data_IF_615479216697
#
_entry.id   IF_615479216697
#
_cell.length_a   1.000
_cell.length_b   1.000
_cell.length_c   1.000
_cell.angle_alpha   90.00
_cell.angle_beta   90.00
_cell.angle_gamma   90.00
#
_symmetry.space_group_name_H-M   'P 1'
#
loop_
_entity.id
_entity.type
_entity.pdbx_description
1 polymer ?
#
# COMPACT_ATOMS: atom_id res chain seq x y z
N UNK A 1 52.67 22.39 31.21
CA UNK A 1 51.84 22.83 29.80
C UNK A 1 50.59 22.52 30.31
N UNK A 2 49.60 23.48 30.67
CA UNK A 2 49.39 24.62 30.19
C UNK A 2 49.22 24.85 28.54
N UNK A 3 47.66 25.41 28.19
CA UNK A 3 47.05 25.62 26.88
C UNK A 3 46.69 24.23 26.37
N UNK A 4 45.45 24.44 26.19
CA UNK A 4 44.33 25.07 26.02
C UNK A 4 43.08 24.99 26.01
N UNK A 5 42.29 25.74 27.26
CA UNK A 5 40.68 25.91 27.42
C UNK A 5 40.41 27.63 26.89
N UNK A 6 39.70 27.84 26.45
CA UNK A 6 38.84 28.88 26.76
C UNK A 6 38.87 29.43 24.93
N UNK A 7 37.79 29.68 23.99
CA UNK A 7 37.32 30.68 23.05
C UNK A 7 36.49 30.00 22.32
N UNK A 8 34.91 29.94 22.48
CA UNK A 8 34.48 31.25 22.00
C UNK A 8 32.92 31.59 22.88
N UNK A 9 32.80 32.48 23.75
CA UNK A 9 31.92 32.67 24.40
C UNK A 9 31.78 33.94 24.82
N UNK A 10 31.33 35.05 23.98
CA UNK A 10 30.79 37.07 24.41
C UNK A 10 31.39 37.26 23.05
N UNK A 11 30.35 38.00 22.44
CA UNK A 11 30.30 39.32 21.96
C UNK A 11 29.06 39.17 22.49
N UNK A 12 28.16 39.66 23.61
CA UNK A 12 27.30 40.84 23.54
C UNK A 12 27.57 42.54 23.62
N UNK A 13 26.43 42.65 22.87
CA UNK A 13 25.65 44.21 23.24
C UNK A 13 27.00 45.25 22.64
N UNK A 14 26.48 46.06 21.90
CA UNK A 14 26.77 47.53 21.82
C UNK A 14 25.55 47.66 20.37
N UNK A 15 24.89 48.90 20.38
CA UNK A 15 23.89 49.62 21.23
C UNK A 15 21.95 50.13 20.49
N UNK A 16 21.05 50.06 21.48
CA UNK A 16 20.93 51.07 22.16
C UNK A 16 20.38 52.27 20.46
N UNK A 17 18.66 52.72 20.93
CA UNK A 17 17.91 53.58 20.48
C UNK A 17 18.23 54.44 19.25
N UNK A 18 16.53 54.46 19.09
CA UNK A 18 16.10 55.83 18.98
C UNK A 18 14.78 55.61 18.89
N UNK A 19 13.47 56.30 19.14
CA UNK A 19 12.19 56.59 19.89
C UNK A 19 11.49 57.73 18.53
N UNK A 20 10.62 57.55 17.97
CA UNK A 20 9.84 58.13 16.93
C UNK A 20 8.95 58.40 16.48
N UNK A 21 7.78 58.52 17.28
CA UNK A 21 6.11 58.47 17.06
C UNK A 21 5.87 59.91 15.41
N UNK A 22 4.80 59.14 15.60
CA UNK A 22 4.34 59.50 14.30
C UNK A 22 2.93 59.25 13.35
N UNK A 23 1.84 59.58 14.24
CA UNK A 23 0.68 59.52 13.91
C UNK A 23 -0.10 59.97 12.65
N UNK A 24 -0.87 59.47 11.48
CA UNK A 24 -1.05 59.94 10.79
C UNK A 24 -2.55 59.00 9.84
N UNK A 25 -3.75 59.71 10.22
CA UNK A 25 -4.91 59.25 9.66
C UNK A 25 -4.67 59.57 8.12
N UNK A 26 -5.36 58.69 7.29
CA UNK A 26 -5.50 58.87 5.59
C UNK A 26 -6.51 58.00 4.83
N UNK A 27 -8.25 57.37 5.16
CA UNK A 27 -8.24 57.53 3.87
C UNK A 27 -8.07 56.82 2.50
N UNK A 28 -9.06 55.69 2.36
CA UNK A 28 -9.62 55.33 1.22
C UNK A 28 -8.83 55.61 -0.22
N UNK A 29 -9.12 54.02 -0.58
CA UNK A 29 -9.40 53.60 -2.27
C UNK A 29 -9.21 52.11 -2.09
N UNK A 30 -10.77 51.90 -2.53
CA UNK A 30 -11.10 50.49 -2.81
C UNK A 30 -10.62 50.32 -4.32
N UNK A 31 -9.59 49.15 -4.45
CA UNK A 31 -8.69 49.24 -5.67
C UNK A 31 -9.04 47.47 -5.97
N UNK A 32 -9.95 47.32 -7.19
CA UNK A 32 -10.54 46.40 -7.74
C UNK A 32 -9.83 44.98 -8.22
N UNK A 33 -10.35 43.81 -7.79
CA UNK A 33 -9.53 42.82 -8.09
C UNK A 33 -9.86 42.15 -9.16
N UNK A 34 -8.86 41.83 -10.13
CA UNK A 34 -9.64 41.31 -11.68
C UNK A 34 -10.12 39.99 -11.19
N UNK A 35 -11.46 40.09 -12.51
CA UNK A 35 -12.21 38.54 -12.84
C UNK A 35 -11.14 37.89 -13.47
N UNK A 36 -11.35 36.34 -12.99
CA UNK A 36 -10.76 35.37 -13.44
C UNK A 36 -11.97 35.26 -14.64
N UNK A 37 -11.37 34.66 -16.02
CA UNK A 37 -12.20 34.00 -16.93
C UNK A 37 -13.09 33.25 -16.84
N UNK A 38 -14.40 33.42 -17.23
CA UNK A 38 -15.43 32.16 -17.64
C UNK A 38 -15.22 30.78 -18.24
N UNK A 39 -15.64 29.88 -17.70
CA UNK A 39 -15.64 28.63 -18.33
C UNK A 39 -16.56 28.39 -19.41
N UNK A 40 -16.45 28.09 -21.15
CA UNK A 40 -17.26 28.27 -21.41
C UNK A 40 -18.12 27.16 -21.23
N UNK A 41 -19.99 26.90 -21.45
CA UNK A 41 -20.89 26.14 -21.18
C UNK A 41 -20.90 25.28 -22.64
N UNK A 42 -20.91 23.96 -22.82
CA UNK A 42 -20.97 22.98 -23.58
C UNK A 42 -22.22 22.45 -23.58
N UNK A 43 -23.37 22.74 -24.42
CA UNK A 43 -24.42 22.31 -24.55
C UNK A 43 -24.75 20.87 -25.00
N UNK A 44 -25.91 19.73 -24.33
CA UNK A 44 -25.85 18.64 -24.35
C UNK A 44 -26.74 18.45 -25.58
N UNK A 45 -26.17 17.77 -26.61
CA UNK A 45 -27.32 17.27 -27.68
C UNK A 45 -27.15 15.94 -27.53
N UNK A 46 -29.09 15.35 -27.19
CA UNK A 46 -29.12 13.89 -27.26
C UNK A 46 -29.31 13.91 -28.43
N UNK A 47 -28.86 11.92 -28.25
CA UNK A 47 -29.12 11.04 -29.42
C UNK A 47 -27.90 10.63 -30.10
N UNK A 48 -27.28 9.80 -30.41
CA UNK A 48 -27.02 8.84 -31.40
C UNK A 48 -26.11 8.04 -30.28
N UNK A 49 -26.91 6.62 -29.35
CA UNK A 49 -26.76 5.24 -28.87
C UNK A 49 -26.92 3.94 -29.64
N UNK A 50 -25.63 3.66 -30.58
CA UNK A 50 -25.88 2.53 -31.09
C UNK A 50 -24.43 1.67 -31.18
N UNK A 51 -24.06 1.54 -29.80
CA UNK A 51 -23.06 0.74 -29.62
C UNK A 51 -23.18 -0.65 -29.34
N UNK A 52 -21.96 -1.35 -30.24
CA UNK A 52 -22.67 -2.69 -29.97
C UNK A 52 -21.92 -3.40 -28.88
N UNK A 53 -22.48 -4.94 -28.50
CA UNK A 53 -21.41 -5.48 -27.16
C UNK A 53 -20.06 -5.49 -27.27
N UNK A 54 -19.57 -4.56 -26.56
CA UNK A 54 -18.23 -4.59 -26.09
C UNK A 54 -17.88 -5.76 -24.81
N UNK A 55 -17.08 -6.53 -25.23
CA UNK A 55 -16.76 -7.97 -24.42
C UNK A 55 -16.75 -6.96 -22.68
N UNK A 56 -17.26 -7.63 -21.37
CA UNK A 56 -17.14 -7.15 -20.08
C UNK A 56 -15.78 -7.20 -19.92
N UNK A 57 -15.30 -6.08 -19.09
CA UNK A 57 -14.12 -6.58 -18.56
C UNK A 57 -14.04 -7.80 -17.48
N UNK A 58 -12.76 -9.00 -17.77
CA UNK A 58 -13.38 -10.08 -17.08
C UNK A 58 -13.36 -10.06 -15.52
N UNK A 59 -14.02 -10.80 -14.50
CA UNK A 59 -13.73 -10.68 -13.42
C UNK A 59 -13.14 -10.47 -12.60
N UNK A 60 -12.69 -9.45 -12.02
CA UNK A 60 -11.74 -9.34 -11.08
C UNK A 60 -11.01 -10.84 -10.21
N UNK A 61 -10.05 -10.87 -10.21
CA UNK A 61 -10.19 -12.18 -8.82
C UNK A 61 -10.07 -11.88 -7.40
N UNK A 62 -10.21 -12.42 -6.37
CA UNK A 62 -9.69 -12.28 -4.83
C UNK A 62 -8.67 -13.09 -4.53
N UNK A 63 -7.64 -11.96 -3.66
CA UNK A 63 -6.51 -12.55 -3.14
C UNK A 63 -7.04 -12.98 -1.68
N UNK A 64 -6.63 -14.19 -1.12
CA UNK A 64 -7.04 -14.75 0.19
C UNK A 64 -6.63 -15.35 0.88
N UNK A 65 -5.76 -14.57 2.22
CA UNK A 65 -5.17 -15.43 2.83
C UNK A 65 -6.25 -15.90 3.92
N UNK A 66 -5.15 -17.50 3.95
CA UNK A 66 -6.19 -18.43 4.44
C UNK A 66 -7.11 -18.16 5.63
N UNK A 67 -8.19 -18.82 5.31
CA UNK A 67 -9.05 -19.03 6.75
C UNK A 67 -8.45 -19.26 8.04
N UNK A 68 -8.24 -18.71 8.75
CA UNK A 68 -7.34 -19.51 9.98
C UNK A 68 -8.66 -20.11 10.71
N UNK A 69 -8.68 -21.13 10.89
CA UNK A 69 -9.38 -22.17 11.46
C UNK A 69 -8.87 -22.42 12.75
N UNK A 70 -9.29 -21.29 13.47
CA UNK A 70 -9.45 -20.99 14.98
C UNK A 70 -8.39 -22.23 15.84
N UNK A 71 -7.58 -22.70 15.39
CA UNK A 71 -6.61 -24.17 15.99
C UNK A 71 -5.65 -24.17 16.15
N UNK A 72 -4.78 -22.97 15.70
CA UNK A 72 -3.66 -23.07 16.09
C UNK A 72 -3.55 -21.63 16.28
N UNK A 73 -3.60 -21.79 18.38
CA UNK A 73 -3.03 -21.13 18.86
C UNK A 73 -1.55 -21.20 19.29
N UNK A 74 -0.87 -20.35 19.56
CA UNK A 74 0.49 -20.36 19.95
C UNK A 74 1.39 -20.63 18.83
N UNK A 75 1.80 -19.20 18.01
CA UNK A 75 3.32 -19.61 17.20
C UNK A 75 3.51 -18.16 17.41
N UNK A 76 3.85 -17.83 18.75
CA UNK A 76 4.91 -16.41 18.61
C UNK A 76 6.38 -17.03 18.43
N UNK A 77 6.37 -17.68 16.87
CA UNK A 77 8.20 -18.17 16.83
C UNK A 77 8.72 -16.35 16.74
N UNK A 78 9.03 -15.66 17.37
CA UNK A 78 10.66 -14.72 16.91
C UNK A 78 11.39 -14.99 15.82
N UNK A 79 10.85 -14.50 14.86
CA UNK A 79 12.04 -14.16 13.49
C UNK A 79 12.66 -13.08 13.94
N UNK A 80 13.78 -13.41 14.55
CA UNK A 80 15.04 -12.52 14.99
C UNK A 80 15.58 -12.68 13.52
N UNK A 81 16.32 -11.34 12.85
CA UNK A 81 17.15 -11.47 12.09
C UNK A 81 18.57 -12.95 11.96
N UNK A 82 17.91 -13.68 11.25
CA UNK A 82 19.24 -14.47 10.71
C UNK A 82 19.46 -14.54 9.49
N UNK A 83 20.47 -14.28 9.02
CA UNK A 83 21.54 -14.23 7.19
C UNK A 83 20.63 -15.32 7.04
N UNK A 84 20.11 -15.15 5.56
CA UNK A 84 20.19 -15.71 4.15
C UNK A 84 21.42 -16.80 3.68
N UNK A 85 20.61 -18.09 3.64
CA UNK A 85 21.52 -19.24 3.16
C UNK A 85 20.30 -20.53 3.26
N UNK A 86 19.81 -20.88 2.22
CA UNK A 86 18.64 -21.73 1.34
C UNK A 86 18.60 -22.84 2.70
N UNK A 87 17.32 -23.19 2.16
CA UNK A 87 16.68 -24.27 3.36
C UNK A 87 15.54 -24.11 2.13
N UNK A 88 15.21 -24.89 1.12
CA UNK A 88 13.97 -25.41 0.80
C UNK A 88 13.11 -26.20 1.52
N UNK A 89 12.49 -25.81 2.30
CA UNK A 89 11.57 -26.18 3.08
C UNK A 89 10.45 -26.77 2.54
N UNK A 90 10.44 -28.25 2.78
CA UNK A 90 9.62 -28.93 2.57
C UNK A 90 8.13 -28.67 2.56
N UNK A 91 7.95 -27.59 3.44
CA UNK A 91 6.62 -26.84 4.04
C UNK A 91 6.35 -25.95 2.80
N UNK A 92 7.32 -25.70 1.94
CA UNK A 92 6.99 -24.32 0.66
C UNK A 92 6.25 -25.03 -0.07
N UNK A 93 6.25 -26.51 -0.18
CA UNK A 93 5.60 -27.28 -1.22
C UNK A 93 4.26 -27.26 -1.14
N UNK A 94 3.82 -27.55 0.33
CA UNK A 94 2.25 -27.52 0.42
C UNK A 94 1.75 -26.53 0.64
N UNK A 95 2.79 -25.26 0.79
CA UNK A 95 2.15 -23.69 1.06
C UNK A 95 2.61 -22.74 0.52
N UNK A 96 2.62 -22.66 -1.11
CA UNK A 96 3.65 -21.72 -1.46
C UNK A 96 3.10 -20.24 -1.17
N UNK A 97 4.02 -18.68 -1.35
CA UNK A 97 4.02 -17.71 -1.10
C UNK A 97 2.80 -17.42 -1.87
N UNK A 98 2.55 -17.67 -3.31
CA UNK A 98 1.66 -17.32 -3.85
C UNK A 98 0.76 -18.55 -4.90
N UNK A 99 -0.53 -18.94 -4.10
CA UNK A 99 -1.04 -20.46 -4.53
C UNK A 99 -1.32 -20.24 -6.20
N UNK A 100 -1.79 -21.80 -6.72
CA UNK A 100 -2.33 -21.37 -7.76
C UNK A 100 -3.80 -20.72 -7.70
N UNK A 101 -4.81 -20.79 -8.96
CA UNK A 101 -6.06 -19.68 -9.37
C UNK A 101 -6.95 -21.16 -9.15
N UNK A 102 -7.70 -21.13 -8.31
CA UNK A 102 -8.52 -21.84 -7.86
C UNK A 102 -10.45 -20.88 -7.84
N UNK A 103 -11.09 -21.65 -8.27
CA UNK A 103 -12.66 -21.44 -8.22
C UNK A 103 -13.54 -21.37 -6.54
N UNK A 104 -14.09 -20.16 -6.47
CA UNK A 104 -14.80 -19.83 -5.27
C UNK A 104 -15.19 -21.62 -4.75
N UNK A 105 -15.59 -22.23 -5.40
CA UNK A 105 -16.90 -23.37 -4.79
C UNK A 105 -15.75 -24.49 -3.74
N UNK A 106 -14.29 -24.02 -3.87
CA UNK A 106 -13.99 -24.59 -3.14
C UNK A 106 -13.38 -24.08 -1.98
N UNK A 107 -13.49 -22.72 -1.85
CA UNK A 107 -13.50 -22.04 -0.69
C UNK A 107 -15.11 -22.37 0.08
N UNK A 108 -16.21 -22.41 -0.61
CA UNK A 108 -17.37 -22.95 0.19
C UNK A 108 -17.30 -24.57 0.56
N UNK A 109 -16.17 -25.20 -0.17
CA UNK A 109 -16.61 -26.81 0.72
C UNK A 109 -15.62 -26.80 1.96
N UNK A 110 -14.88 -25.88 2.54
CA UNK A 110 -14.19 -25.48 3.56
C UNK A 110 -15.13 -24.76 4.30
N UNK A 111 -15.79 -24.27 4.41
CA UNK A 111 -16.71 -23.68 5.71
C UNK A 111 -17.70 -25.31 6.06
N UNK A 112 -17.74 -25.14 7.73
CA UNK A 112 -18.23 -26.21 8.18
C UNK A 112 -20.61 -26.21 7.82
N UNK A 113 -20.27 -27.18 7.59
CA UNK A 113 -21.97 -27.60 7.58
C UNK A 113 -22.57 -26.87 8.71
N UNK A 114 -23.77 -25.60 8.29
CA UNK A 114 -24.28 -25.06 8.90
C UNK A 114 -23.94 -23.21 8.95
N UNK A 115 -22.62 -23.50 8.89
CA UNK A 115 -22.46 -22.31 8.87
C UNK A 115 -23.06 -20.97 7.57
N UNK A 116 -24.10 -20.75 7.87
CA UNK A 116 -25.15 -19.97 6.57
C UNK A 116 -24.56 -18.83 6.73
N UNK A 117 -24.12 -18.03 7.26
CA UNK A 117 -24.05 -16.89 6.70
C UNK A 117 -22.58 -16.79 6.57
N UNK A 118 -21.69 -17.46 6.35
CA UNK A 118 -20.08 -17.33 5.17
C UNK A 118 -20.65 -17.91 4.40
N UNK A 119 -21.85 -18.86 4.28
CA UNK A 119 -22.47 -19.63 2.91
C UNK A 119 -22.98 -19.02 1.89
N UNK A 120 -24.04 -17.47 2.90
CA UNK A 120 -24.20 -16.90 2.01
C UNK A 120 -23.56 -15.86 1.36
N UNK A 121 -22.54 -15.25 2.07
CA UNK A 121 -21.36 -14.26 1.67
C UNK A 121 -20.28 -14.73 0.66
N UNK A 122 -20.24 -16.23 0.78
CA UNK A 122 -19.42 -17.00 -0.34
C UNK A 122 -20.36 -17.20 -1.65
N UNK A 123 -21.52 -16.97 -1.83
CA UNK A 123 -22.12 -17.11 -2.70
C UNK A 123 -22.51 -15.64 -3.54
N UNK A 124 -22.81 -14.64 -2.58
CA UNK A 124 -22.09 -13.72 -2.86
C UNK A 124 -21.42 -13.21 -3.74
N UNK A 125 -19.86 -13.87 -3.28
CA UNK A 125 -18.54 -13.71 -4.41
C UNK A 125 -18.39 -14.09 -5.17
N UNK A 126 -18.99 -15.27 -5.36
CA UNK A 126 -19.05 -16.22 -6.39
C UNK A 126 -19.73 -15.66 -8.14
N UNK A 127 -20.67 -14.40 -7.48
CA UNK A 127 -21.59 -13.83 -8.17
C UNK A 127 -20.78 -12.45 -8.63
N UNK A 128 -19.70 -12.11 -7.87
CA UNK A 128 -19.22 -10.80 -8.05
C UNK A 128 -17.53 -11.49 -9.04
N UNK A 129 -16.41 -12.33 -8.54
CA UNK A 129 -15.74 -12.71 -8.69
C UNK A 129 -15.06 -14.17 -9.30
N UNK A 130 -14.78 -14.27 -10.48
CA UNK A 130 -14.17 -15.65 -10.98
C UNK A 130 -13.68 -16.57 -10.39
N UNK A 131 -12.57 -16.76 -9.58
CA UNK A 131 -11.66 -17.16 -8.82
C UNK A 131 -10.92 -16.42 -7.98
N UNK A 132 -10.59 -17.38 -6.86
CA UNK A 132 -9.52 -16.78 -5.77
C UNK A 132 -8.16 -17.44 -6.19
N UNK A 133 -7.28 -16.76 -5.43
CA UNK A 133 -6.00 -17.02 -5.31
C UNK A 133 -5.38 -16.99 -3.69
N UNK A 134 -5.04 -18.12 -3.20
CA UNK A 134 -4.49 -18.30 -1.77
C UNK A 134 -3.42 -17.56 -1.37
N UNK A 135 -3.11 -16.97 -0.83
CA UNK A 135 -1.73 -16.51 -0.72
C UNK A 135 -1.20 -16.96 0.67
N UNK A 136 -0.63 -17.16 1.11
CA UNK A 136 0.78 -17.85 2.29
C UNK A 136 0.47 -17.18 3.65
N UNK A 137 -0.20 -17.71 4.87
CA UNK A 137 -0.91 -16.81 5.74
C UNK A 137 0.98 -17.07 6.82
N UNK A 138 1.74 -16.39 6.45
CA UNK A 138 2.54 -15.41 7.16
C UNK A 138 3.11 -14.02 7.94
N UNK A 139 1.89 -13.51 8.26
CA UNK A 139 1.40 -12.43 8.40
C UNK A 139 1.85 -11.28 7.42
N UNK A 140 2.80 -11.47 6.03
CA UNK A 140 2.97 -10.75 5.01
C UNK A 140 1.69 -10.82 3.64
N UNK A 141 1.01 -12.09 4.13
CA UNK A 141 -0.59 -11.68 3.25
C UNK A 141 -0.92 -10.41 2.53
N UNK A 142 -1.08 -9.70 3.06
CA UNK A 142 -1.74 -8.58 2.33
C UNK A 142 -0.94 -7.73 1.54
N UNK A 143 0.27 -7.78 1.71
CA UNK A 143 1.57 -7.04 1.06
C UNK A 143 2.05 -8.31 -0.17
N UNK A 144 1.76 -9.34 0.06
CA UNK A 144 2.15 -10.35 -0.72
C UNK A 144 0.75 -10.93 -2.39
N UNK A 145 -0.53 -10.46 -1.41
CA UNK A 145 -1.52 -10.09 -2.48
C UNK A 145 -1.90 -8.80 -3.11
N UNK A 146 -1.41 -7.88 -2.42
CA UNK A 146 -1.03 -6.13 -3.11
C UNK A 146 -0.15 -6.92 -4.23
N UNK A 147 0.98 -6.90 -4.10
CA UNK A 147 2.15 -7.36 -4.90
C UNK A 147 1.87 -8.18 -6.11
N UNK A 148 1.09 -9.28 -5.79
CA UNK A 148 1.39 -10.37 -6.93
C UNK A 148 -0.66 -9.67 -7.80
N UNK A 149 -1.32 -9.46 -7.12
CA UNK A 149 -2.35 -8.46 -7.79
C UNK A 149 -2.17 -7.60 -8.42
N UNK A 150 -1.19 -6.51 -7.94
CA UNK A 150 -1.01 -5.37 -9.14
C UNK A 150 0.00 -5.99 -10.57
N UNK A 151 0.82 -6.41 -9.88
CA UNK A 151 1.82 -7.03 -11.08
C UNK A 151 1.16 -7.86 -12.34
N UNK A 152 0.60 -8.94 -11.93
CA UNK A 152 -0.54 -9.51 -12.44
C UNK A 152 -1.92 -8.46 -13.79
N UNK A 153 -1.95 -7.76 -12.79
CA UNK A 153 -2.93 -6.83 -13.91
C UNK A 153 -1.82 -6.07 -14.53
N UNK A 154 -0.23 -5.42 -14.14
CA UNK A 154 0.17 -4.84 -15.18
C UNK A 154 0.98 -5.75 -16.18
N UNK A 155 0.91 -6.98 -16.06
CA UNK A 155 1.45 -8.24 -16.57
C UNK A 155 0.03 -8.10 -18.07
N UNK A 156 -0.70 -8.24 -17.67
CA UNK A 156 -2.00 -8.66 -17.80
C UNK A 156 -2.34 -7.50 -19.61
N UNK A 157 -2.56 -6.49 -19.00
CA UNK A 157 -2.84 -5.35 -19.59
C UNK A 157 -1.55 -4.21 -20.00
N UNK A 158 -0.14 -4.78 -20.08
CA UNK A 158 1.20 -3.68 -20.19
C UNK A 158 0.52 -2.73 -20.44
N UNK A 159 -0.20 -2.17 -19.73
CA UNK A 159 -0.23 -0.32 -19.80
C UNK A 159 0.71 0.45 -19.14
N UNK A 160 1.52 0.89 -19.87
CA UNK A 160 2.86 1.51 -19.94
C UNK A 160 2.39 3.03 -19.26
N UNK A 161 1.08 3.70 -19.13
CA UNK A 161 0.47 4.97 -18.99
C UNK A 161 0.37 4.27 -17.30
N UNK A 162 -0.24 3.58 -16.67
CA UNK A 162 0.22 2.95 -15.84
C UNK A 162 1.48 2.75 -14.79
N UNK A 163 2.15 1.97 -15.61
CA UNK A 163 4.06 2.16 -15.21
C UNK A 163 3.98 3.26 -14.91
N UNK A 164 4.12 4.03 -16.27
CA UNK A 164 4.58 5.18 -15.60
C UNK A 164 4.19 5.99 -14.70
N UNK A 165 2.79 6.38 -14.57
CA UNK A 165 2.28 6.28 -13.21
C UNK A 165 3.02 6.51 -11.75
N UNK A 166 2.78 4.81 -11.68
CA UNK A 166 3.25 4.52 -10.49
C UNK A 166 4.98 4.55 -9.99
N UNK A 167 5.56 4.59 -11.13
CA UNK A 167 7.33 5.01 -10.99
C UNK A 167 7.06 6.52 -10.90
N UNK A 168 6.23 7.24 -11.43
CA UNK A 168 6.55 8.81 -10.67
C UNK A 168 6.08 8.92 -9.04
N UNK A 169 5.04 7.69 -8.55
CA UNK A 169 4.76 7.62 -7.23
C UNK A 169 5.74 7.23 -6.23
N UNK A 170 6.46 6.20 -7.06
CA UNK A 170 7.39 5.21 -6.05
C UNK A 170 8.73 6.02 -6.14
N UNK A 171 9.09 7.27 -7.00
CA UNK A 171 9.59 8.14 -6.70
C UNK A 171 10.20 9.17 -5.61
N UNK A 172 8.55 9.76 -5.65
CA UNK A 172 8.10 10.58 -4.62
C UNK A 172 7.96 9.91 -3.20
N UNK A 173 7.61 8.39 -3.26
CA UNK A 173 7.89 7.85 -1.65
C UNK A 173 9.38 8.19 -1.54
N UNK A 174 10.20 7.74 -2.50
CA UNK A 174 11.79 7.71 -2.51
C UNK A 174 12.40 8.96 -1.94
N UNK A 175 12.08 10.26 -2.40
CA UNK A 175 11.66 11.23 -1.44
C UNK A 175 11.27 11.29 -0.32
N UNK A 176 10.14 10.90 -0.53
CA UNK A 176 9.28 11.02 1.00
C UNK A 176 10.37 10.44 2.45
N UNK A 177 11.17 9.34 2.11
CA UNK A 177 11.91 8.43 2.92
C UNK A 177 13.42 9.11 3.10
N UNK A 178 13.74 10.06 2.41
CA UNK A 178 15.03 11.02 2.40
C UNK A 178 14.58 12.19 3.31
N UNK A 179 13.30 12.84 2.82
CA UNK A 179 13.33 13.75 3.64
C UNK A 179 13.09 13.41 5.09
N UNK A 180 12.49 12.36 5.30
CA UNK A 180 12.19 11.78 7.20
C UNK A 180 13.78 11.30 7.32
N UNK A 181 14.70 10.92 6.63
CA UNK A 181 16.03 10.79 7.40
C UNK A 181 16.47 9.48 6.86
N UNK A 182 15.90 8.62 6.04
CA UNK A 182 16.21 7.36 5.94
C UNK A 182 17.61 7.46 4.90
N UNK A 183 18.42 6.50 5.24
CA UNK A 183 19.45 6.63 4.56
C UNK A 183 19.49 6.30 2.93
N UNK A 184 20.21 7.11 2.07
CA UNK A 184 19.97 6.77 0.77
C UNK A 184 20.30 5.63 0.66
N UNK A 185 21.26 4.82 0.66
CA UNK A 185 21.42 3.14 0.51
C UNK A 185 20.47 2.35 0.45
N UNK A 186 19.65 2.72 2.36
CA UNK A 186 18.97 1.64 2.15
C UNK A 186 17.85 1.52 1.58
N UNK A 187 17.06 2.94 1.37
CA UNK A 187 16.07 3.35 0.46
C UNK A 187 15.94 2.59 -0.89
N UNK A 188 17.18 3.20 -1.45
CA UNK A 188 17.94 2.30 -2.98
C UNK A 188 17.99 0.81 -3.28
N UNK A 189 17.92 0.14 -1.86
CA UNK A 189 17.94 -1.16 -1.93
C UNK A 189 16.91 -1.92 -1.86
N UNK A 190 16.49 -1.04 -1.18
CA UNK A 190 14.21 -1.76 -0.91
C UNK A 190 13.60 -1.22 -2.58
N UNK A 191 14.06 -0.30 -3.10
CA UNK A 191 13.39 -0.18 -4.07
C UNK A 191 13.92 -0.52 -5.05
N UNK A 192 15.01 -1.22 -5.62
CA UNK A 192 15.56 -1.21 -6.50
C UNK A 192 14.82 -2.67 -7.60
N UNK A 193 14.55 -3.89 -6.66
CA UNK A 193 13.79 -5.06 -7.52
C UNK A 193 12.73 -4.59 -8.14
N UNK A 194 11.59 -3.79 -7.68
CA UNK A 194 10.37 -3.16 -7.65
C UNK A 194 10.25 -2.55 -8.57
N UNK A 195 11.50 -1.89 -8.91
CA UNK A 195 11.73 -0.57 -10.30
C UNK A 195 11.98 -1.39 -11.71
N UNK A 196 12.99 -2.09 -11.23
CA UNK A 196 13.41 -3.04 -12.36
C UNK A 196 12.30 -4.01 -12.88
N UNK A 197 11.37 -4.55 -12.39
CA UNK A 197 10.49 -5.57 -12.50
C UNK A 197 9.46 -4.41 -13.32
N UNK A 198 9.12 -3.24 -12.96
CA UNK A 198 8.50 -2.53 -13.90
C UNK A 198 8.96 -2.49 -15.30
N UNK A 199 10.20 -1.59 -14.64
CA UNK A 199 11.13 -1.55 -16.42
C UNK A 199 11.05 -2.41 -17.24
N UNK A 200 11.45 -3.57 -17.09
CA UNK A 200 11.24 -4.55 -17.93
C UNK A 200 9.55 -4.73 -18.62
N UNK A 201 8.71 -4.38 -17.90
CA UNK A 201 7.36 -3.96 -18.76
C UNK A 201 7.34 -2.96 -20.03
N UNK A 202 8.52 -1.54 -19.83
CA UNK A 202 8.60 -0.95 -20.95
C UNK A 202 9.63 -1.31 -21.96
N UNK A 203 10.56 -1.90 -21.45
CA UNK A 203 11.51 -2.15 -22.12
C UNK A 203 11.04 -3.51 -23.42
N UNK A 204 10.92 -2.72 -24.80
CA UNK A 204 10.24 -3.36 -26.08
C UNK A 204 11.59 -4.36 -26.53
N UNK A 205 12.24 -4.38 -25.94
CA UNK A 205 13.82 -5.30 -26.28
C UNK A 205 13.79 -6.52 -25.79
N UNK A 206 12.96 -7.28 -24.83
CA UNK A 206 13.16 -7.93 -23.96
C UNK A 206 11.06 -8.51 -23.98
N UNK A 207 11.59 -9.62 -24.52
CA UNK A 207 10.06 -10.76 -24.22
C UNK A 207 9.48 -10.12 -22.95
N UNK A 208 8.36 -9.73 -23.24
CA UNK A 208 7.37 -9.30 -21.53
C UNK A 208 7.35 -10.95 -20.77
N UNK A 209 7.31 -10.40 -19.71
CA UNK A 209 6.96 -11.88 -18.31
C UNK A 209 6.17 -12.24 -18.63
N UNK A 210 6.09 -13.69 -19.15
CA UNK A 210 4.55 -14.30 -18.79
C UNK A 210 4.01 -14.23 -17.48
N UNK A 211 2.59 -14.35 -17.72
CA UNK A 211 2.06 -14.80 -16.20
C UNK A 211 2.51 -16.07 -15.36
N UNK A 212 2.66 -17.02 -16.04
CA UNK A 212 3.46 -18.68 -15.69
C UNK A 212 4.72 -17.87 -14.72
N UNK A 213 5.97 -17.14 -15.81
CA UNK A 213 6.61 -16.42 -14.97
C UNK A 213 6.96 -15.72 -13.82
N UNK A 214 5.85 -14.69 -14.03
CA UNK A 214 5.35 -14.15 -12.26
C UNK A 214 5.01 -14.73 -11.27
N UNK A 215 4.65 -15.98 -11.57
CA UNK A 215 3.86 -17.07 -10.98
C UNK A 215 5.08 -17.65 -10.23
N UNK A 216 5.82 -18.67 -10.87
CA UNK A 216 7.16 -19.05 -10.73
C UNK A 216 8.12 -17.76 -9.27
N UNK A 217 8.48 -16.44 -10.37
CA UNK A 217 9.37 -15.86 -9.25
C UNK A 217 8.55 -15.72 -7.88
N UNK A 218 7.13 -15.06 -8.21
CA UNK A 218 6.58 -15.03 -6.71
C UNK A 218 5.95 -16.00 -5.70
N UNK A 219 7.03 -17.19 -6.50
CA UNK A 219 6.61 -18.46 -5.20
C UNK A 219 8.33 -18.24 -4.72
N UNK A 220 9.04 -17.53 -5.42
CA UNK A 220 10.20 -17.95 -4.55
C UNK A 220 10.48 -16.23 -3.44
N UNK A 221 10.82 -17.35 -2.40
CA UNK A 221 10.63 -16.55 -1.11
C UNK A 221 11.39 -15.33 -0.57
N UNK A 222 12.67 -15.72 -1.14
CA UNK A 222 13.64 -14.34 -1.02
C UNK A 222 13.16 -13.20 -1.81
N UNK A 223 12.66 -13.98 -3.63
CA UNK A 223 12.19 -12.48 -4.45
C UNK A 223 10.57 -11.87 -3.64
N UNK A 224 9.67 -12.34 -3.63
CA UNK A 224 8.39 -12.32 -3.02
C UNK A 224 9.18 -11.47 -1.14
N UNK A 225 9.89 -11.87 -0.44
CA UNK A 225 9.94 -11.18 0.29
C UNK A 225 10.68 -9.46 0.76
N UNK A 226 11.88 -9.86 -0.81
CA UNK A 226 12.31 -8.21 -0.90
C UNK A 226 11.24 -6.83 -1.61
N UNK A 227 10.41 -7.76 -1.93
CA UNK A 227 8.94 -6.85 -2.75
C UNK A 227 8.08 -6.63 -1.51
N UNK A 228 7.75 -7.47 -1.03
CA UNK A 228 7.12 -7.03 0.43
C UNK A 228 7.38 -6.19 1.50
N UNK A 229 8.90 -6.31 1.66
CA UNK A 229 9.92 -5.57 2.56
C UNK A 229 9.87 -3.84 1.83
N UNK A 230 9.73 -3.96 0.31
CA UNK A 230 9.61 -2.48 -0.55
C UNK A 230 8.33 -1.72 -0.24
N UNK A 231 7.24 -2.77 -0.10
CA UNK A 231 5.63 -2.02 0.29
C UNK A 231 5.70 -1.58 1.65
N UNK A 232 6.05 -2.65 2.36
CA UNK A 232 6.09 -2.11 4.33
C UNK A 232 6.71 -0.59 4.20
N UNK A 233 8.18 -0.54 3.94
CA UNK A 233 8.56 0.72 4.03
C UNK A 233 7.78 1.94 3.07
N UNK A 234 7.32 1.50 2.02
CA UNK A 234 6.34 2.90 1.50
C UNK A 234 5.40 3.09 2.42
N UNK A 235 4.78 2.01 3.00
CA UNK A 235 3.66 1.93 3.69
C UNK A 235 4.13 3.30 5.13
N UNK A 236 5.41 2.78 5.93
CA UNK A 236 5.70 3.25 7.05
C UNK A 236 6.20 4.55 6.45
N UNK A 237 7.38 4.94 5.33
CA UNK A 237 7.28 6.30 4.96
C UNK A 237 5.99 7.30 5.16
N UNK A 238 5.05 6.55 4.53
CA UNK A 238 3.56 7.18 3.95
C UNK A 238 3.09 7.71 5.88
N UNK A 239 3.30 6.35 6.93
CA UNK A 239 2.43 6.84 8.02
C UNK A 239 3.45 8.12 8.50
N UNK A 240 4.54 8.38 8.80
CA UNK A 240 5.24 8.76 9.25
C UNK A 240 5.31 10.27 8.47
N UNK A 241 5.08 10.15 7.03
CA UNK A 241 4.94 11.31 6.56
C UNK A 241 3.38 12.19 7.07
N UNK A 242 2.75 11.25 7.22
CA UNK A 242 0.79 12.04 7.86
C UNK A 242 0.99 11.36 9.11
N UNK A 243 2.19 11.71 10.11
CA UNK A 243 2.29 10.86 11.40
C UNK A 243 0.96 11.84 12.49
N UNK A 244 0.57 13.17 12.07
CA UNK A 244 -0.78 14.01 12.83
C UNK A 244 -2.02 13.45 12.15
N UNK A 245 -1.70 12.56 11.41
CA UNK A 245 -3.64 12.23 10.63
C UNK A 245 -3.60 10.89 11.22
N UNK A 246 -2.36 9.66 11.67
CA UNK A 246 -2.30 8.26 11.39
C UNK A 246 -2.40 7.67 13.64
N UNK A 247 -1.77 9.48 14.07
CA UNK A 247 -1.51 9.25 15.34
C UNK A 247 -2.71 8.75 16.38
N UNK A 248 -3.83 8.96 15.95
CA UNK A 248 -5.32 9.01 17.22
C UNK A 248 -5.49 7.25 16.50
N UNK A 249 -5.21 7.09 15.49
CA UNK A 249 -6.22 5.60 14.87
C UNK A 249 -4.82 4.63 15.53
N UNK A 250 -3.57 5.03 15.78
CA UNK A 250 -1.84 4.05 16.03
C UNK A 250 -2.18 3.91 17.51
N UNK A 251 -2.61 5.37 18.39
CA UNK A 251 -2.77 5.29 19.77
C UNK A 251 -3.95 4.34 19.72
N UNK A 252 -4.88 3.93 19.35
CA UNK A 252 -6.63 3.51 19.88
C UNK A 252 -5.93 1.56 18.88
N UNK A 253 -4.88 1.74 18.61
CA UNK A 253 -4.54 -0.12 17.99
C UNK A 253 -4.03 -0.44 19.37
N UNK A 254 -2.71 -0.17 19.39
CA UNK A 254 -1.50 -0.65 20.15
C UNK A 254 -0.81 0.29 21.33
N UNK A 255 -1.49 1.75 21.71
CA UNK A 255 -1.29 2.63 22.53
C UNK A 255 0.38 3.01 22.26
N UNK A 256 1.12 2.93 21.36
CA UNK A 256 2.56 3.21 20.92
C UNK A 256 2.79 4.22 20.26
N UNK A 257 3.73 5.23 19.90
CA UNK A 257 3.79 6.13 18.93
C UNK A 257 3.79 6.15 17.61
N UNK A 258 3.68 6.70 16.59
CA UNK A 258 3.95 6.76 15.55
C UNK A 258 5.00 5.90 14.83
N UNK A 259 6.22 6.32 15.41
CA UNK A 259 7.60 5.63 15.02
C UNK A 259 7.81 4.40 15.24
N UNK A 260 7.87 4.00 16.88
CA UNK A 260 7.47 3.30 17.13
C UNK A 260 6.56 1.91 16.60
N UNK A 261 5.23 2.16 16.16
CA UNK A 261 4.61 1.58 15.43
C UNK A 261 5.20 1.15 14.37
N UNK A 262 5.61 2.07 13.21
CA UNK A 262 6.04 2.08 11.78
C UNK A 262 7.55 0.61 12.36
N UNK A 263 8.23 0.85 13.24
CA UNK A 263 9.40 -0.08 13.54
C UNK A 263 9.11 -1.05 13.77
N UNK A 264 7.69 -1.70 14.96
CA UNK A 264 7.61 -2.61 15.36
C UNK A 264 6.49 -3.27 14.57
N UNK A 265 6.13 -3.02 14.01
CA UNK A 265 4.11 -3.36 13.58
C UNK A 265 4.35 -2.95 11.61
N UNK A 266 4.64 -2.67 11.28
CA UNK A 266 5.02 -2.20 9.38
C UNK A 266 6.51 -2.33 9.18
N UNK A 267 7.36 -2.16 9.18
CA UNK A 267 8.47 -2.37 8.58
C UNK A 267 9.27 -4.00 8.84
N UNK A 268 8.66 -4.83 9.85
CA UNK A 268 8.81 -5.94 10.51
C UNK A 268 8.54 -7.03 9.09
N UNK A 269 8.99 -7.85 8.28
CA UNK A 269 8.46 -9.11 7.68
C UNK A 269 7.85 -10.05 9.18
N UNK A 270 6.85 -10.41 8.70
CA UNK A 270 5.66 -11.53 9.27
C UNK A 270 5.30 -10.68 10.23
N UNK A 271 4.70 -9.35 10.30
CA UNK A 271 4.05 -8.70 11.50
C UNK A 271 2.78 -8.46 10.56
N UNK A 272 1.29 -8.44 11.18
CA UNK A 272 0.17 -8.42 10.49
C UNK A 272 -0.64 -7.16 9.89
N UNK A 273 -0.48 -7.19 9.04
CA UNK A 273 -1.23 -5.63 8.28
C UNK A 273 -2.82 -5.37 9.11
N UNK A 274 -3.23 -4.40 9.22
CA UNK A 274 -4.23 -3.77 9.83
C UNK A 274 -4.86 -2.56 8.53
N UNK A 275 -5.76 -1.53 9.44
CA UNK A 275 -6.17 -0.37 8.27
C UNK A 275 -5.52 0.45 7.64
N UNK A 276 -4.46 0.61 8.75
CA UNK A 276 -3.49 1.55 8.59
C UNK A 276 -2.78 1.34 7.52
N UNK A 277 -1.97 0.49 8.00
CA UNK A 277 -0.86 -0.01 6.78
C UNK A 277 -1.66 -0.25 5.19
N UNK A 278 -3.55 -0.72 4.84
CA UNK A 278 -3.76 -0.65 3.83
C UNK A 278 -3.70 0.67 2.86
N UNK A 279 -4.43 1.37 4.19
CA UNK A 279 -5.03 3.14 3.49
C UNK A 279 -3.40 3.64 3.46
N UNK A 280 -2.52 3.27 4.35
CA UNK A 280 -1.29 4.42 3.55
C UNK A 280 -0.38 3.83 2.51
N UNK A 281 -0.57 2.52 2.26
CA UNK A 281 -0.03 2.04 0.93
C UNK A 281 -0.84 2.11 -0.29
N UNK A 282 -2.03 2.06 0.25
CA UNK A 282 -3.08 2.65 -1.17
C UNK A 282 -3.19 4.26 -1.28
N UNK A 283 -2.70 5.29 -1.01
CA UNK A 283 -2.47 6.00 -0.75
C UNK A 283 -1.09 6.79 -1.40
N UNK A 284 0.01 6.33 -0.53
CA UNK A 284 1.68 6.39 -1.47
C UNK A 284 1.87 5.96 -2.70
N UNK A 285 0.92 4.77 -2.92
CA UNK A 285 1.04 4.09 -4.48
C UNK A 285 0.10 4.89 -5.09
N UNK A 286 -1.06 5.54 -4.91
CA UNK A 286 -2.31 5.90 -5.63
C UNK A 286 -3.22 4.98 -6.16
N UNK A 287 -2.75 3.47 -5.36
CA UNK A 287 -3.14 1.97 -6.34
C UNK A 287 -4.75 2.31 -5.67
N UNK A 288 -5.87 2.12 -6.19
CA UNK A 288 -7.32 1.49 -5.45
C UNK A 288 -7.26 0.31 -4.85
N UNK A 289 -7.36 -0.23 -3.42
CA UNK A 289 -7.64 -1.53 -2.81
C UNK A 289 -9.28 -1.69 -2.29
N UNK A 290 -9.35 -2.60 -2.86
CA UNK A 290 -10.80 -3.40 -2.48
C UNK A 290 -10.42 -4.49 -1.14
N UNK A 291 -11.41 -4.30 -0.21
CA UNK A 291 -11.30 -5.74 0.76
C UNK A 291 -12.37 -5.61 1.04
N UNK A 292 -12.88 -7.11 0.90
CA UNK A 292 -13.76 -8.02 0.96
C UNK A 292 -13.92 -9.02 2.57
N UNK A 293 -14.16 -8.34 3.56
CA UNK A 293 -14.58 -9.08 4.82
C UNK A 293 -15.61 -10.12 5.08
N UNK A 294 -14.90 -11.23 4.80
CA UNK A 294 -15.95 -12.74 5.04
C UNK A 294 -15.91 -13.23 6.55
N UNK A 295 -16.43 -12.45 7.27
CA UNK A 295 -16.77 -12.73 8.82
C UNK A 295 -18.15 -13.14 8.92
N UNK A 296 -18.63 -13.85 10.08
CA UNK A 296 -19.71 -14.17 10.76
C UNK A 296 -20.88 -13.24 11.34
N UNK A 297 -20.39 -11.72 10.76
CA UNK A 297 -20.75 -10.99 11.25
C UNK A 297 -22.22 -10.91 10.71
N UNK A 298 -23.66 -10.57 10.83
CA UNK A 298 -24.83 -10.37 10.44
C UNK A 298 -25.22 -9.15 10.04
N UNK A 299 -24.50 -8.08 10.39
CA UNK A 299 -24.94 -6.68 10.32
C UNK A 299 -24.67 -6.04 8.45
N UNK A 300 -25.91 -7.15 7.79
CA UNK A 300 -26.68 -6.02 7.31
C UNK A 300 -27.84 -7.27 6.12
N UNK A 301 -28.34 -7.94 6.60
CA UNK A 301 -28.70 -8.83 5.70
C UNK A 301 -28.00 -10.35 5.00
N UNK A 302 -27.02 -10.26 5.18
CA UNK A 302 -25.67 -11.23 4.25
C UNK A 302 -25.01 -10.19 3.50
N UNK A 303 -25.13 -9.24 3.34
CA UNK A 303 -24.30 -8.38 2.38
C UNK A 303 -22.58 -8.61 2.92
N UNK A 304 -21.97 -8.17 1.65
CA UNK A 304 -20.54 -8.52 1.44
C UNK A 304 -20.31 -6.67 1.81
N UNK A 305 -19.71 -6.18 3.08
CA UNK A 305 -19.05 -5.04 3.60
C UNK A 305 -18.32 -4.66 2.38
N UNK A 306 -18.25 -3.69 1.23
CA UNK A 306 -17.17 -3.65 0.54
C UNK A 306 -16.71 -2.46 1.34
N UNK A 307 -15.11 -1.95 2.00
CA UNK A 307 -14.52 -0.99 2.65
C UNK A 307 -13.51 -0.47 1.41
N UNK A 308 -13.90 0.24 0.09
CA UNK A 308 -13.61 0.83 -0.84
C UNK A 308 -12.13 1.86 -0.02
N UNK A 309 -11.17 1.13 -0.31
CA UNK A 309 -10.07 2.09 0.20
C UNK A 309 -10.02 3.38 -0.98
N UNK A 310 -11.01 4.23 -1.16
CA UNK A 310 -10.73 5.23 -2.17
C UNK A 310 -9.93 6.86 -1.22
N UNK A 311 -9.16 7.20 -1.72
CA UNK A 311 -8.51 8.76 -1.20
C UNK A 311 -8.67 9.30 -2.31
#
# INVERSE_FOLDING_TARGET
MAQEAEAITNKRKAGNDFVGDGSGDGDGAEGDLPAMPEAPSLGVDPKSSAEAPGSSPDLVDVYIACLSDGRNGDSKHRFGYKHFFGICDEVAIENPCVGDKEPLSFLAAEIRSGDHILQEKIKLLNDKYAALRRIRDDGNCFYRSFMFSYLEQIVATQDKAEVDRILANVATCRKTLQVLGDPDFMVDEFFFMFISLLENVLDESCPPISHEELLQISRDESFSDNLVLFFRIVASGEIRRRAEFFEPFIIGLENTSVDQFCKESVEMLGEESNHVQIVALSDALGVPISVEYLDQNSSDGGALTPSDVTS
#
